data_IF_156181078856
#
_entry.id   IF_156181078856
#
_cell.length_a   1.000
_cell.length_b   1.000
_cell.length_c   1.000
_cell.angle_alpha   90.00
_cell.angle_beta   90.00
_cell.angle_gamma   90.00
#
_symmetry.space_group_name_H-M   'P 1'
#
loop_
_entity.id
_entity.type
_entity.pdbx_description
1 polymer ?
#
# COMPACT_ATOMS: atom_id res chain seq x y z
N UNK A 1 19.30 5.48 11.76
CA UNK A 1 18.84 4.18 11.16
C UNK A 1 17.63 3.74 11.06
N UNK A 2 16.72 3.78 12.07
CA UNK A 2 15.41 3.80 12.12
C UNK A 2 14.58 4.04 11.07
N UNK A 3 14.57 5.94 11.13
CA UNK A 3 13.69 6.55 9.80
C UNK A 3 14.45 6.01 8.40
N UNK A 4 15.03 5.73 8.12
CA UNK A 4 15.73 4.97 6.49
C UNK A 4 14.68 3.77 6.68
N UNK A 5 14.64 2.75 7.36
CA UNK A 5 14.12 1.51 7.38
C UNK A 5 12.30 1.92 6.80
N UNK A 6 11.87 3.18 8.29
CA UNK A 6 10.08 3.63 7.72
C UNK A 6 10.11 4.04 6.70
N UNK A 7 11.07 5.07 6.16
CA UNK A 7 11.13 5.74 4.79
C UNK A 7 10.69 4.98 3.73
N UNK A 8 11.93 3.52 3.52
CA UNK A 8 11.70 2.40 2.25
C UNK A 8 10.79 1.66 2.83
N UNK A 9 9.89 1.58 3.53
CA UNK A 9 8.90 0.54 3.76
C UNK A 9 7.52 1.65 3.24
N UNK A 10 7.61 2.75 3.55
CA UNK A 10 6.51 3.56 3.16
C UNK A 10 6.80 3.57 1.28
N UNK A 11 7.27 4.09 0.91
CA UNK A 11 8.31 4.06 -0.40
C UNK A 11 7.49 2.52 -1.12
N UNK A 12 7.95 1.61 -0.46
CA UNK A 12 7.35 0.22 -1.03
C UNK A 12 6.06 0.17 -0.85
N UNK A 13 5.48 0.57 0.21
CA UNK A 13 4.03 0.18 0.06
C UNK A 13 3.50 1.52 -0.91
N UNK A 14 3.59 2.24 -1.03
CA UNK A 14 3.18 3.49 -2.00
C UNK A 14 3.20 3.07 -3.40
N UNK A 15 4.29 2.18 -3.94
CA UNK A 15 4.50 1.98 -5.02
C UNK A 15 3.34 0.11 -5.25
N UNK A 16 3.35 0.05 -4.54
CA UNK A 16 2.65 -1.68 -4.29
C UNK A 16 1.21 -0.74 -4.93
N UNK A 17 0.75 0.29 -3.46
CA UNK A 17 -0.63 0.23 -4.05
C UNK A 17 -1.40 1.25 -5.18
N UNK A 18 0.39 2.12 -5.72
CA UNK A 18 -0.11 2.86 -6.97
C UNK A 18 -0.46 1.63 -8.04
N UNK A 19 0.30 0.54 -7.78
CA UNK A 19 0.15 -0.25 -8.67
C UNK A 19 -0.88 -1.12 -8.72
N UNK A 20 -1.33 -1.39 -7.37
CA UNK A 20 -2.70 -2.10 -7.52
C UNK A 20 -3.69 -1.22 -8.08
N UNK A 21 -3.85 -0.03 -7.72
CA UNK A 21 -4.94 1.08 -8.01
C UNK A 21 -5.05 1.35 -9.80
N UNK A 22 -3.68 1.08 -10.30
CA UNK A 22 -3.81 1.48 -11.76
C UNK A 22 -4.05 0.25 -12.45
N UNK A 23 -3.49 -1.28 -11.65
CA UNK A 23 -3.99 -2.11 -12.70
C UNK A 23 -5.87 -2.00 -12.62
N UNK A 24 -6.35 -1.76 -11.20
CA UNK A 24 -7.75 -1.40 -11.23
C UNK A 24 -8.24 -0.89 -12.04
N UNK A 25 -7.56 0.82 -12.60
CA UNK A 25 -8.38 1.51 -13.57
C UNK A 25 -7.80 0.62 -15.33
N UNK A 26 -6.71 -0.04 -15.12
CA UNK A 26 -6.76 -0.34 -16.57
C UNK A 26 -7.39 -1.56 -16.50
N UNK A 27 -8.36 -2.32 -15.79
CA UNK A 27 -8.90 -3.63 -15.93
C UNK A 27 -10.74 -2.69 -16.22
N UNK A 28 -10.73 -1.43 -15.57
CA UNK A 28 -11.84 -0.67 -15.54
C UNK A 28 -12.18 -0.10 -17.26
N UNK A 29 -11.07 0.39 -17.60
CA UNK A 29 -10.51 1.37 -19.00
C UNK A 29 -10.96 2.79 -18.62
N UNK A 30 -10.91 2.99 -17.29
CA UNK A 30 -10.89 4.53 -17.39
C UNK A 30 -10.47 4.58 -15.89
N UNK A 31 -10.24 5.97 -15.80
CA UNK A 31 -10.12 6.20 -14.34
C UNK A 31 -10.59 6.37 -13.58
N UNK A 32 -10.56 5.98 -12.11
CA UNK A 32 -10.98 5.96 -11.05
C UNK A 32 -11.69 7.75 -10.37
N UNK A 33 -12.84 8.25 -10.39
CA UNK A 33 -12.91 9.63 -10.47
C UNK A 33 -12.69 10.14 -8.67
N UNK A 34 -12.49 9.27 -7.87
CA UNK A 34 -12.31 9.02 -6.20
C UNK A 34 -10.79 8.38 -6.20
N UNK A 35 -10.09 8.40 -6.91
CA UNK A 35 -8.69 7.54 -7.48
C UNK A 35 -7.76 7.68 -5.99
N UNK A 36 -7.69 8.94 -5.24
CA UNK A 36 -7.03 9.47 -4.06
C UNK A 36 -7.69 8.77 -2.58
N UNK A 37 -9.04 8.61 -2.76
CA UNK A 37 -9.69 7.92 -1.73
C UNK A 37 -9.32 6.33 -1.65
N UNK A 38 -9.65 5.63 -3.39
CA UNK A 38 -10.00 4.60 -2.93
C UNK A 38 -7.83 3.97 -3.06
N UNK A 39 -6.98 5.12 -3.37
CA UNK A 39 -5.33 5.19 -3.05
C UNK A 39 -5.21 4.94 -1.62
N UNK A 40 -5.54 5.56 -0.82
CA UNK A 40 -5.66 5.67 0.29
C UNK A 40 -6.31 4.67 1.25
N UNK A 41 -7.28 4.33 0.30
CA UNK A 41 -7.87 3.00 1.23
C UNK A 41 -7.38 1.66 0.64
N UNK A 42 -6.33 1.64 -0.49
CA UNK A 42 -5.21 0.66 -0.71
C UNK A 42 -4.25 0.52 0.46
N UNK A 43 -3.83 1.68 0.31
CA UNK A 43 -2.36 1.33 1.45
C UNK A 43 -2.31 1.67 2.26
N UNK A 44 -3.72 2.44 3.08
CA UNK A 44 -4.14 1.84 4.52
C UNK A 44 -4.61 0.57 4.77
N UNK A 45 -4.67 -0.32 4.31
CA UNK A 45 -4.92 -1.72 3.95
C UNK A 45 -4.25 -2.24 4.26
N UNK A 46 -2.84 -2.31 2.82
CA UNK A 46 -1.66 -2.45 3.38
C UNK A 46 -0.86 -2.31 4.20
N UNK A 47 -1.05 -1.38 4.41
CA UNK A 47 -0.43 -1.31 5.74
C UNK A 47 -0.64 -2.06 7.20
N UNK A 48 -1.99 -2.10 7.49
CA UNK A 48 -2.08 -2.96 8.52
C UNK A 48 -1.59 -4.39 8.32
N UNK A 49 -1.54 -4.84 7.00
CA UNK A 49 -1.63 -6.08 6.95
C UNK A 49 0.32 -5.89 6.83
N UNK A 50 0.77 -5.39 6.38
CA UNK A 50 2.27 -5.27 6.48
C UNK A 50 2.77 -5.56 8.32
N UNK A 51 2.02 -4.68 9.10
CA UNK A 51 2.06 -4.52 10.43
C UNK A 51 1.85 -5.75 11.12
N UNK A 52 0.81 -6.38 10.82
CA UNK A 52 0.22 -7.30 11.23
C UNK A 52 0.91 -8.76 11.03
N UNK A 53 1.60 -8.80 9.64
CA UNK A 53 2.61 -9.54 9.37
C UNK A 53 4.14 -9.79 9.67
N UNK A 54 4.20 -8.71 10.38
CA UNK A 54 5.17 -8.10 11.60
C UNK A 54 5.26 -8.58 12.28
N UNK A 55 3.94 -8.17 13.44
CA UNK A 55 3.72 -8.79 14.20
C UNK A 55 3.86 -9.92 14.10
N UNK A 56 3.09 -11.00 13.78
CA UNK A 56 3.17 -12.27 14.02
C UNK A 56 4.95 -12.99 13.54
N UNK A 57 5.38 -12.43 12.78
CA UNK A 57 6.93 -13.14 12.77
C UNK A 57 7.48 -12.40 13.44
N UNK A 58 7.42 -12.03 14.54
CA UNK A 58 8.38 -10.95 15.59
C UNK A 58 7.64 -12.24 16.96
N UNK A 59 6.24 -12.69 16.89
CA UNK A 59 5.82 -12.96 18.05
C UNK A 59 5.94 -14.56 17.54
N UNK A 60 6.73 -15.30 17.19
CA UNK A 60 7.24 -16.72 16.36
C UNK A 60 8.99 -16.96 17.09
#
# INVERSE_FOLDING_TARGET
MEALYFTVAAIILYVIADTILNRIEIRLGHRLRHRSLIFFGIILFLSLVTFEILRRATSS
#
